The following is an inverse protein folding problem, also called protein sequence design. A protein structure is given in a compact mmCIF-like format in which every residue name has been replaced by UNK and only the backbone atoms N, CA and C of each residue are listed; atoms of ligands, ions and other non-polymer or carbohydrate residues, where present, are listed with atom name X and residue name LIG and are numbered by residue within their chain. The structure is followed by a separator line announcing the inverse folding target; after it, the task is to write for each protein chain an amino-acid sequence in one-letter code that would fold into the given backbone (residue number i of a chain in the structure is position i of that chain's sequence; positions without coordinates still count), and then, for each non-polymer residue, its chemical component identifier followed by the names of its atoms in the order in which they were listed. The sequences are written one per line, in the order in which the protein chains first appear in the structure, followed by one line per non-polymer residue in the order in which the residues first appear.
data_IF_428120848678
#
_entry.id   IF_428120848678
#
_cell.length_a   1.000
_cell.length_b   1.000
_cell.length_c   1.000
_cell.angle_alpha   90.00
_cell.angle_beta   90.00
_cell.angle_gamma   90.00
#
_symmetry.space_group_name_H-M   'P 1'
#
loop_
_entity.id
_entity.type
_entity.pdbx_description
1 polymer ?
#
# COMPACT_ATOMS: atom_id res chain seq x y z
N UNK A 1 -24.74 -21.30 11.22
CA UNK A 1 -23.12 -20.58 11.23
C UNK A 1 -22.56 -20.59 9.23
N UNK A 2 -22.05 -19.50 9.04
CA UNK A 2 -21.85 -19.58 7.86
C UNK A 2 -20.74 -19.37 7.60
N UNK A 3 -19.81 -20.66 7.21
CA UNK A 3 -18.22 -20.76 6.66
C UNK A 3 -18.27 -19.32 5.75
N UNK A 4 -17.69 -18.39 5.60
CA UNK A 4 -17.18 -17.12 5.00
C UNK A 4 -16.09 -18.21 4.85
N UNK A 5 -15.81 -18.74 3.23
CA UNK A 5 -14.91 -18.91 2.32
C UNK A 5 -13.45 -18.08 2.67
N UNK A 6 -12.65 -18.14 3.13
CA UNK A 6 -11.89 -16.68 2.75
C UNK A 6 -10.59 -17.09 1.93
N UNK A 7 -10.61 -15.76 1.03
CA UNK A 7 -9.58 -15.93 0.15
C UNK A 7 -8.26 -16.05 0.37
N UNK A 8 -7.35 -16.46 -0.45
CA UNK A 8 -5.73 -16.85 -0.05
C UNK A 8 -5.74 -15.61 -0.68
N UNK A 9 -4.38 -14.43 -0.13
CA UNK A 9 -4.37 -13.42 -0.82
C UNK A 9 -2.54 -13.25 -0.61
N UNK A 10 -1.90 -13.76 -1.61
CA UNK A 10 -0.26 -13.06 -1.59
C UNK A 10 -0.05 -12.31 -2.30
N UNK A 11 0.27 -10.56 -1.11
CA UNK A 11 0.98 -9.66 -1.86
C UNK A 11 2.12 -9.52 -1.73
N UNK A 12 2.92 -9.36 -3.24
CA UNK A 12 4.61 -9.38 -3.03
C UNK A 12 4.70 -7.74 -3.28
N UNK A 13 5.62 -7.51 -2.00
CA UNK A 13 6.13 -6.08 -1.86
C UNK A 13 5.28 -5.37 -0.64
N UNK A 14 6.62 -5.30 0.13
CA UNK A 14 6.40 -5.00 2.06
C UNK A 14 6.07 -3.34 1.78
N UNK A 15 5.92 -2.79 0.49
CA UNK A 15 6.09 -1.08 -0.07
C UNK A 15 4.49 -0.64 0.60
N UNK A 16 4.48 0.91 0.76
CA UNK A 16 3.24 1.27 0.92
C UNK A 16 2.04 1.01 -0.05
N UNK A 17 2.20 0.86 -0.89
CA UNK A 17 1.14 0.06 -1.69
C UNK A 17 0.34 -1.21 -1.25
N UNK A 18 1.87 -2.09 -0.91
CA UNK A 18 1.22 -3.52 -0.55
C UNK A 18 1.18 -3.71 0.65
N UNK A 19 1.34 -2.42 1.72
CA UNK A 19 0.66 -2.58 3.23
C UNK A 19 -0.49 -2.35 3.05
N UNK A 20 -1.12 -1.20 2.18
CA UNK A 20 -2.41 -0.63 2.14
C UNK A 20 -3.14 -1.74 1.08
N UNK A 21 -2.83 -2.49 0.40
CA UNK A 21 -3.24 -3.38 -0.16
C UNK A 21 -4.01 -5.10 0.70
N UNK A 22 -2.52 -5.36 1.16
CA UNK A 22 -3.16 -6.21 2.37
C UNK A 22 -3.92 -5.64 3.54
N UNK A 23 -3.79 -4.37 4.12
CA UNK A 23 -4.98 -3.87 4.95
C UNK A 23 -6.22 -4.27 4.38
N UNK A 24 -6.53 -3.51 3.09
CA UNK A 24 -8.03 -3.77 2.67
C UNK A 24 -8.40 -5.35 2.33
N UNK A 25 -7.42 -5.54 2.00
CA UNK A 25 -7.73 -7.36 1.68
C UNK A 25 -8.25 -7.72 3.16
N UNK A 26 -6.96 -7.65 4.06
CA UNK A 26 -7.17 -8.31 5.65
C UNK A 26 -8.80 -7.70 6.12
N UNK A 27 -9.12 -6.90 5.99
CA UNK A 27 -10.08 -6.10 6.64
C UNK A 27 -11.73 -6.77 5.50
N UNK A 28 -11.44 -7.30 4.47
CA UNK A 28 -12.38 -7.64 3.86
C UNK A 28 -12.25 -9.16 3.95
N UNK A 29 -11.74 -10.02 5.32
CA UNK A 29 -12.04 -11.56 5.66
C UNK A 29 -10.80 -12.07 4.54
N UNK A 30 -10.37 -11.51 3.59
CA UNK A 30 -9.14 -12.61 3.52
C UNK A 30 -8.10 -13.02 4.19
N UNK A 31 -7.35 -14.13 3.70
CA UNK A 31 -6.02 -14.40 4.61
C UNK A 31 -4.98 -14.22 3.59
N UNK A 32 -4.35 -13.09 4.17
CA UNK A 32 -3.36 -12.45 3.43
C UNK A 32 -1.80 -12.66 4.01
N UNK A 33 -1.11 -13.07 3.08
CA UNK A 33 0.36 -13.16 3.37
C UNK A 33 1.35 -11.91 2.15
N UNK A 34 1.81 -11.39 3.35
CA UNK A 34 2.96 -10.15 2.46
C UNK A 34 4.42 -11.22 2.28
N UNK A 35 5.00 -11.02 1.17
CA UNK A 35 6.33 -11.44 0.89
C UNK A 35 7.25 -10.39 0.26
N UNK A 36 8.33 -10.12 1.26
CA UNK A 36 9.21 -9.38 0.82
C UNK A 36 10.54 -9.31 0.55
N UNK A 37 11.30 -9.01 -0.53
CA UNK A 37 12.89 -9.33 -0.68
C UNK A 37 13.90 -8.91 0.56
N UNK A 38 13.27 -7.96 1.17
CA UNK A 38 13.86 -7.13 2.49
C UNK A 38 13.33 -8.02 3.61
N UNK A 39 14.13 -7.79 4.50
CA UNK A 39 14.13 -8.46 6.07
C UNK A 39 13.58 -7.65 6.46
N UNK A 40 12.63 -6.67 6.56
CA UNK A 40 11.56 -5.65 6.85
C UNK A 40 11.11 -4.76 6.57
N UNK A 41 9.50 -4.77 6.42
CA UNK A 41 8.91 -3.70 5.59
C UNK A 41 8.50 -2.25 5.88
N UNK A 42 8.28 -1.64 4.78
CA UNK A 42 7.93 -0.19 5.01
C UNK A 42 9.57 0.65 4.86
N UNK A 43 10.66 -0.06 4.72
CA UNK A 43 12.16 0.51 4.55
C UNK A 43 12.04 1.78 4.43
N UNK A 44 11.89 2.16 2.72
CA UNK A 44 11.81 3.16 1.95
C UNK A 44 10.72 4.50 2.39
N UNK A 45 9.48 3.41 3.00
CA UNK A 45 8.86 4.25 3.68
C UNK A 45 8.87 5.47 4.91
N UNK A 46 9.53 4.85 5.50
CA UNK A 46 9.58 5.01 7.47
C UNK A 46 10.90 6.14 6.81
N UNK A 47 11.65 6.29 6.39
CA UNK A 47 12.57 6.90 5.52
C UNK A 47 12.02 8.27 4.83
N UNK A 48 10.73 7.87 3.87
CA UNK A 48 10.06 8.89 3.02
C UNK A 48 9.98 10.38 4.01
N UNK A 49 10.52 11.51 3.57
CA UNK A 49 11.16 12.94 3.93
C UNK A 49 11.82 13.24 4.15
N UNK A 50 13.03 12.58 4.65
CA UNK A 50 14.01 12.30 5.75
C UNK A 50 13.63 12.29 7.16
N UNK A 51 12.55 12.05 7.10
CA UNK A 51 11.98 12.04 8.98
C UNK A 51 11.01 12.36 9.30
N UNK A 52 9.98 12.74 8.75
CA UNK A 52 9.03 13.79 8.55
C UNK A 52 7.82 13.09 8.23
N UNK A 53 8.13 11.64 7.60
CA UNK A 53 7.02 10.77 6.88
C UNK A 53 6.44 11.70 6.02
N UNK A 54 6.71 12.07 5.02
CA UNK A 54 5.58 12.51 3.39
C UNK A 54 5.07 11.02 3.07
N UNK A 55 3.59 11.04 3.88
CA UNK A 55 2.40 10.23 3.60
C UNK A 55 2.04 10.44 2.59
N UNK A 56 1.55 12.02 2.40
CA UNK A 56 0.26 11.99 1.40
C UNK A 56 0.54 13.33 1.59
N UNK A 57 -0.35 14.38 -0.02
CA UNK A 57 -0.74 15.69 0.13
C UNK A 57 -2.18 15.77 0.40
N UNK A 58 -2.31 17.13 0.98
CA UNK A 58 -3.73 17.42 1.43
C UNK A 58 -4.29 18.19 0.42
N UNK A 59 -4.25 18.34 -0.34
CA UNK A 59 -4.89 19.30 -1.75
C UNK A 59 -6.12 18.64 -2.29
N UNK A 60 -7.53 19.84 -2.92
CA UNK A 60 -8.30 19.11 -3.12
C UNK A 60 -8.26 17.85 -4.22
N UNK A 61 -8.77 16.78 -4.14
CA UNK A 61 -8.64 15.48 -5.28
C UNK A 61 -8.69 16.28 -6.78
N UNK A 62 -9.40 17.24 -7.18
CA UNK A 62 -9.57 17.54 -7.97
C UNK A 62 -8.05 18.64 -8.98
N UNK A 63 -7.33 18.69 -7.73
CA UNK A 63 -6.12 19.28 -8.28
C UNK A 63 -4.66 18.40 -8.54
N UNK A 64 -4.80 17.14 -7.62
CA UNK A 64 -3.88 16.12 -7.45
C UNK A 64 -4.15 15.78 -8.43
N UNK A 65 -4.23 15.21 -9.83
CA UNK A 65 -4.22 14.63 -11.18
C UNK A 65 -2.62 15.17 -11.75
N UNK A 66 -2.86 16.91 -11.03
CA UNK A 66 -1.88 17.76 -12.32
C UNK A 66 -0.54 17.55 -11.61
N UNK A 67 -0.29 16.79 -10.57
CA UNK A 67 1.24 16.22 -9.35
C UNK A 67 1.46 15.17 -10.41
N UNK A 68 1.26 14.75 -11.32
CA UNK A 68 1.89 13.37 -11.83
C UNK A 68 1.11 13.12 -13.38
N UNK A 69 2.15 14.29 -13.90
CA UNK A 69 2.28 13.76 -15.17
C UNK A 69 2.43 12.39 -15.56
N UNK A 70 1.47 11.73 -16.48
CA UNK A 70 2.55 10.93 -17.60
C UNK A 70 3.47 11.41 -18.77
N UNK A 71 4.71 10.61 -18.49
CA UNK A 71 5.36 11.41 -20.06
C UNK A 71 4.92 10.83 -20.61
N UNK A 72 4.24 11.55 -21.31
CA UNK A 72 3.97 11.61 -23.28
C UNK A 72 5.40 11.71 -23.53
N UNK A 73 5.75 10.67 -24.41
CA UNK A 73 6.85 10.27 -25.38
C UNK A 73 7.33 11.40 -25.80
#
# INVERSE_FOLDING_TARGET
MEFVESSEIAVVGAGPAGLRAAEVASAAGGRVVICDAQPSAGRKFLVAGRGGLNLTHSEPVENFPARYRTEEE
#
